data_IF_668825847997
#
_entry.id   IF_668825847997
#
_cell.length_a   1.000
_cell.length_b   1.000
_cell.length_c   1.000
_cell.angle_alpha   90.00
_cell.angle_beta   90.00
_cell.angle_gamma   90.00
#
_symmetry.space_group_name_H-M   'P 1'
#
loop_
_entity.id
_entity.type
_entity.pdbx_description
1 polymer ?
#
# COMPACT_ATOMS: atom_id res chain seq x y z
N UNK A 1 -13.85 -1.00 25.90
CA UNK A 1 -13.25 -1.63 24.23
C UNK A 1 -13.34 -2.70 23.80
N UNK A 2 -14.24 -3.07 22.67
CA UNK A 2 -14.08 -4.02 22.10
C UNK A 2 -13.07 -4.80 21.99
N UNK A 3 -11.89 -4.57 21.49
CA UNK A 3 -10.47 -5.18 21.27
C UNK A 3 -10.16 -5.88 22.51
N UNK A 4 -9.91 -4.81 23.59
CA UNK A 4 -9.21 -5.60 24.62
C UNK A 4 -9.98 -6.67 25.17
N UNK A 5 -11.36 -6.22 24.83
CA UNK A 5 -12.17 -7.95 25.69
C UNK A 5 -12.17 -9.05 25.09
N UNK A 6 -11.62 -8.85 23.60
CA UNK A 6 -11.74 -9.96 22.66
C UNK A 6 -10.48 -10.39 22.18
N UNK A 7 -9.20 -9.65 22.58
CA UNK A 7 -7.82 -10.38 22.02
C UNK A 7 -7.14 -11.34 21.96
N UNK A 8 -7.51 -12.14 23.68
CA UNK A 8 -6.93 -13.32 23.76
C UNK A 8 -8.13 -14.60 23.40
N UNK A 9 -9.00 -14.18 22.70
CA UNK A 9 -10.06 -14.73 21.88
C UNK A 9 -9.92 -15.42 20.45
N UNK A 10 -9.92 -13.95 19.76
CA UNK A 10 -10.38 -13.09 18.10
C UNK A 10 -8.60 -12.75 17.91
N UNK A 11 -8.10 -12.88 16.91
CA UNK A 11 -7.47 -12.25 16.61
C UNK A 11 -7.66 -11.39 15.65
N UNK A 12 -6.90 -10.20 15.91
CA UNK A 12 -6.99 -8.61 15.22
C UNK A 12 -6.10 -7.80 14.36
N UNK A 13 -6.58 -7.20 13.50
CA UNK A 13 -4.74 -6.31 13.30
C UNK A 13 -5.63 -4.82 13.29
N UNK A 14 -4.36 -3.75 13.72
CA UNK A 14 -5.10 -2.41 14.03
C UNK A 14 -4.12 -1.92 13.29
N UNK A 15 -4.89 -1.03 12.14
CA UNK A 15 -4.16 -0.15 11.31
C UNK A 15 -4.12 1.20 12.05
N UNK A 16 -2.80 0.92 11.95
CA UNK A 16 -1.81 2.37 12.92
C UNK A 16 -1.96 3.91 11.99
N UNK A 17 -2.30 3.93 10.57
CA UNK A 17 -2.55 4.92 9.67
C UNK A 17 -3.81 4.95 9.12
N UNK A 18 -3.98 6.30 8.89
CA UNK A 18 -5.42 6.75 8.42
C UNK A 18 -4.91 8.23 7.46
N UNK A 19 -5.94 8.64 6.34
CA UNK A 19 -5.71 9.98 5.93
C UNK A 19 -7.05 10.59 7.04
N UNK A 20 -6.64 12.02 7.15
CA UNK A 20 -7.37 13.65 7.92
C UNK A 20 -8.64 13.21 6.72
N UNK A 21 -9.68 12.66 7.14
CA UNK A 21 -10.79 12.73 5.96
C UNK A 21 -11.40 14.30 6.27
N UNK A 22 -11.12 15.37 6.96
CA UNK A 22 -11.53 16.78 6.61
C UNK A 22 -10.78 17.59 5.75
N UNK A 23 -9.62 16.92 5.53
CA UNK A 23 -8.95 18.02 4.21
C UNK A 23 -9.30 17.81 3.10
N UNK A 24 -9.74 19.20 2.17
CA UNK A 24 -10.08 19.09 0.91
C UNK A 24 -9.37 19.78 0.05
N UNK A 25 -9.20 20.06 -0.97
CA UNK A 25 -9.09 18.45 -1.77
C UNK A 25 -8.03 17.23 -1.24
N UNK A 26 -8.34 16.23 -1.28
CA UNK A 26 -7.77 14.55 -0.75
C UNK A 26 -6.18 14.93 -1.18
N UNK A 27 -5.11 14.96 -0.15
CA UNK A 27 -3.93 15.15 -0.88
C UNK A 27 -3.21 13.77 -0.81
N UNK A 28 -4.15 13.03 -0.51
CA UNK A 28 -3.77 11.59 -0.37
C UNK A 28 -2.41 11.09 0.80
N UNK A 29 -2.76 11.78 1.70
CA UNK A 29 -1.66 11.91 3.13
C UNK A 29 -2.24 11.09 3.80
N UNK A 30 -1.72 10.01 4.50
CA UNK A 30 -1.39 9.13 5.63
C UNK A 30 -0.70 9.65 6.45
N UNK A 31 -1.51 9.54 7.73
CA UNK A 31 -0.63 9.92 8.99
C UNK A 31 -0.74 9.04 10.36
N UNK A 32 0.21 9.08 10.72
CA UNK A 32 -0.27 7.86 11.90
C UNK A 32 -1.58 8.67 12.96
N UNK A 33 -1.91 7.55 13.29
CA UNK A 33 -3.00 7.68 14.53
C UNK A 33 -2.44 7.08 16.28
N UNK A 34 -1.68 6.01 15.11
CA UNK A 34 -1.16 5.09 16.55
C UNK A 34 0.08 4.33 16.71
N UNK A 35 0.58 4.31 17.73
CA UNK A 35 2.03 3.33 17.61
C UNK A 35 2.03 1.71 17.75
N UNK A 36 2.67 1.14 16.93
CA UNK A 36 3.07 0.06 16.96
C UNK A 36 2.87 -0.68 18.25
N UNK A 37 3.79 -0.39 19.07
CA UNK A 37 3.50 -0.33 20.55
C UNK A 37 2.29 -0.37 21.64
N UNK A 38 1.41 0.41 20.96
CA UNK A 38 -0.18 0.87 21.66
C UNK A 38 -1.05 -0.16 21.23
N UNK A 39 -1.08 -0.76 19.70
CA UNK A 39 -1.25 -1.83 19.03
C UNK A 39 -1.00 -3.03 19.56
N UNK A 40 0.43 -3.56 20.17
CA UNK A 40 0.37 -4.81 20.73
C UNK A 40 0.35 -4.61 22.00
N UNK A 41 0.16 -3.63 23.16
CA UNK A 41 -0.54 -3.44 24.19
C UNK A 41 -1.91 -3.88 24.14
N UNK A 42 -2.65 -3.58 22.92
CA UNK A 42 -4.30 -3.78 23.00
C UNK A 42 -3.90 -5.44 22.78
N UNK A 43 -3.06 -6.40 22.46
CA UNK A 43 -3.37 -7.45 22.22
C UNK A 43 -3.41 -7.81 20.75
N UNK A 44 -3.27 -6.52 19.89
CA UNK A 44 -3.00 -7.23 18.30
C UNK A 44 -2.35 -8.09 17.66
N UNK A 45 -2.27 -8.64 16.91
CA UNK A 45 -1.66 -9.82 16.34
C UNK A 45 -0.87 -9.22 15.20
N UNK A 46 -1.21 -8.24 14.55
CA UNK A 46 -0.51 -7.76 13.38
C UNK A 46 -0.87 -6.05 13.53
N UNK A 47 -0.38 -5.34 12.54
CA UNK A 47 -0.76 -4.00 12.35
C UNK A 47 -0.64 -3.53 10.98
N UNK A 48 -1.61 -3.35 10.19
CA UNK A 48 -1.87 -2.16 9.03
C UNK A 48 -1.59 -1.05 8.78
N UNK A 49 -1.29 -0.83 7.29
CA UNK A 49 -1.25 0.66 7.09
C UNK A 49 -1.59 0.55 5.48
N UNK A 50 -1.82 1.99 5.17
CA UNK A 50 -1.88 2.33 3.56
C UNK A 50 -0.54 3.32 3.48
N UNK A 51 -0.08 3.03 2.10
CA UNK A 51 1.03 4.09 1.55
C UNK A 51 0.00 4.10 -0.16
N UNK A 52 0.26 5.76 -0.03
CA UNK A 52 -0.46 5.83 -1.50
C UNK A 52 1.25 6.23 -1.94
N UNK A 53 1.63 5.37 -2.56
CA UNK A 53 2.74 5.80 -3.90
C UNK A 53 2.31 6.44 -4.62
N UNK A 54 3.53 7.69 -5.20
CA UNK A 54 3.18 8.72 -5.99
C UNK A 54 2.63 9.67 -5.83
N UNK A 55 2.11 9.66 -4.25
CA UNK A 55 1.60 10.80 -4.06
C UNK A 55 2.37 12.25 -3.55
N UNK A 56 2.44 13.50 -3.23
CA UNK A 56 3.07 14.34 -2.89
C UNK A 56 3.92 14.15 -1.38
N UNK A 57 2.99 13.01 -0.71
CA UNK A 57 3.63 12.81 0.81
C UNK A 57 4.24 11.08 0.54
N UNK A 58 4.30 10.55 -0.52
CA UNK A 58 4.56 9.05 -0.39
C UNK A 58 6.29 8.74 0.29
N UNK A 59 7.05 9.61 -0.34
CA UNK A 59 8.43 9.60 0.53
C UNK A 59 8.39 9.44 2.10
N UNK A 60 7.55 10.37 2.71
CA UNK A 60 7.01 10.69 4.16
C UNK A 60 6.53 9.19 4.94
N UNK A 61 5.64 8.64 4.14
CA UNK A 61 4.81 7.57 4.41
C UNK A 61 5.69 6.33 4.29
N UNK A 62 6.45 5.98 3.24
CA UNK A 62 7.18 5.31 3.54
C UNK A 62 8.32 4.99 4.26
N UNK A 63 9.19 5.70 4.93
CA UNK A 63 9.94 6.02 5.99
C UNK A 63 9.34 5.74 7.01
N UNK A 64 7.93 6.40 7.62
CA UNK A 64 7.36 6.40 8.73
C UNK A 64 6.90 4.77 8.71
N UNK A 65 6.33 4.07 8.01
CA UNK A 65 5.63 3.08 7.78
C UNK A 65 6.90 1.84 7.84
N UNK A 66 8.12 1.88 7.16
CA UNK A 66 9.17 1.18 6.93
C UNK A 66 9.70 1.08 8.38
N UNK A 67 9.72 2.27 9.41
CA UNK A 67 10.50 2.28 10.80
C UNK A 67 9.10 1.19 11.61
N UNK A 68 7.84 1.76 11.58
CA UNK A 68 7.37 0.68 11.94
C UNK A 68 6.73 -0.62 11.85
N UNK A 69 6.61 -1.03 10.69
CA UNK A 69 6.86 -2.51 10.73
C UNK A 69 8.45 -3.62 10.63
N UNK A 70 9.28 -2.49 10.94
CA UNK A 70 10.46 -2.90 11.60
C UNK A 70 10.21 -3.55 12.92
N UNK A 71 9.40 -2.22 13.50
CA UNK A 71 8.97 -2.50 15.44
C UNK A 71 8.00 -3.53 15.58
N UNK A 72 7.09 -3.65 14.36
CA UNK A 72 6.10 -4.98 14.84
C UNK A 72 6.84 -6.24 14.42
N UNK A 73 7.94 -5.98 13.50
CA UNK A 73 8.62 -7.70 13.47
C UNK A 73 9.68 -8.05 15.01
N UNK A 74 9.61 -6.73 15.18
CA UNK A 74 10.90 -6.73 16.61
C UNK A 74 9.95 -7.28 17.93
N UNK A 75 8.12 -6.86 17.86
CA UNK A 75 7.33 -7.36 18.63
C UNK A 75 6.45 -8.61 18.47
N UNK A 76 7.20 -9.40 17.41
CA UNK A 76 6.57 -10.89 16.63
C UNK A 76 5.05 -10.39 15.95
N UNK A 77 5.15 -9.29 16.11
CA UNK A 77 3.32 -9.06 14.65
C UNK A 77 3.85 -9.31 13.42
N UNK A 78 2.60 -9.74 12.85
CA UNK A 78 2.91 -9.57 11.52
C UNK A 78 2.37 -8.30 10.86
N UNK A 79 2.73 -8.11 9.37
CA UNK A 79 2.52 -6.35 8.93
C UNK A 79 1.59 -6.59 7.70
N UNK A 80 1.01 -5.80 7.01
CA UNK A 80 -0.01 -5.98 6.47
C UNK A 80 -0.29 -4.49 5.42
N UNK A 81 0.45 -4.55 4.51
CA UNK A 81 0.44 -3.10 3.33
C UNK A 81 -1.02 -3.06 2.70
N UNK A 82 -1.67 -1.67 2.91
CA UNK A 82 -2.69 -1.33 1.66
C UNK A 82 -1.93 -0.42 0.42
N UNK A 83 -1.26 -1.37 -0.52
CA UNK A 83 -0.16 -0.84 -1.03
C UNK A 83 -1.01 -0.35 -2.69
N UNK A 84 -1.06 1.00 -2.29
CA UNK A 84 -2.36 1.46 -3.36
C UNK A 84 -1.03 2.78 -4.32
N UNK A 85 -1.22 2.96 -5.68
CA UNK A 85 -0.88 4.32 -6.01
C UNK A 85 -1.70 5.24 -6.17
N UNK A 86 -1.22 6.51 -6.43
CA UNK A 86 -1.86 7.57 -6.03
C UNK A 86 -1.22 8.93 -6.60
N UNK A 87 -1.22 9.04 -8.11
CA UNK A 87 -0.58 9.68 -8.73
C UNK A 87 -1.54 10.76 -9.74
N UNK A 88 -1.87 11.69 -9.48
CA UNK A 88 -2.81 12.58 -10.47
C UNK A 88 -1.93 12.63 -11.81
N UNK A 89 -0.78 12.99 -11.86
CA UNK A 89 -0.24 12.84 -13.19
C UNK A 89 -0.53 11.57 -14.02
N UNK A 90 -0.85 10.52 -12.71
CA UNK A 90 -1.40 8.97 -13.80
C UNK A 90 -2.54 8.69 -14.28
N UNK A 91 -3.21 10.04 -14.35
CA UNK A 91 -4.56 10.22 -15.31
C UNK A 91 -4.44 11.07 -16.18
N UNK A 92 -4.64 10.33 -17.52
CA UNK A 92 -4.44 10.91 -18.54
C UNK A 92 -5.45 10.93 -20.12
N UNK A 93 -6.01 11.50 -20.35
CA UNK A 93 -6.95 11.54 -21.51
C UNK A 93 -8.24 10.86 -21.00
N UNK A 94 -8.36 10.98 -19.83
CA UNK A 94 -9.58 10.22 -18.94
C UNK A 94 -9.62 8.97 -18.31
N UNK A 95 -8.13 8.52 -18.68
CA UNK A 95 -7.77 6.67 -18.14
C UNK A 95 -7.39 6.87 -17.13
N UNK A 96 -7.48 6.32 -16.19
CA UNK A 96 -6.79 6.25 -14.65
C UNK A 96 -5.32 4.90 -15.24
N UNK A 97 -4.48 5.67 -14.76
CA UNK A 97 -3.21 4.35 -15.09
C UNK A 97 -2.68 3.96 -13.63
N UNK A 98 -3.35 4.46 -12.39
CA UNK A 98 -3.03 3.99 -10.97
C UNK A 98 -2.91 2.57 -10.74
N UNK A 99 -3.87 2.05 -11.72
CA UNK A 99 -3.82 0.57 -11.78
C UNK A 99 -3.44 -0.42 -12.69
N UNK A 100 -2.56 0.15 -13.63
CA UNK A 100 -2.10 0.08 -14.68
C UNK A 100 -0.91 -1.38 -13.99
N UNK A 101 -0.69 -2.77 -14.77
CA UNK A 101 -0.03 -3.81 -14.11
C UNK A 101 1.32 -3.32 -13.78
N UNK A 102 2.09 -2.38 -13.98
CA UNK A 102 3.45 -2.30 -14.37
C UNK A 102 3.70 -1.25 -13.01
N UNK A 103 2.67 -0.66 -13.46
CA UNK A 103 2.46 0.63 -11.84
C UNK A 103 2.12 -0.23 -10.37
N UNK A 104 1.18 -1.17 -10.43
CA UNK A 104 0.88 -1.51 -9.53
C UNK A 104 2.08 -2.55 -8.96
N UNK A 105 2.76 -3.36 -10.01
CA UNK A 105 4.25 -4.31 -9.59
C UNK A 105 5.38 -3.41 -8.72
N UNK A 106 5.67 -2.09 -9.06
CA UNK A 106 6.14 -1.61 -8.58
C UNK A 106 6.12 -0.86 -6.93
N UNK A 107 4.76 -0.83 -6.86
CA UNK A 107 4.36 -0.33 -5.41
C UNK A 107 4.08 -1.45 -4.52
N UNK A 108 3.89 -2.90 -5.44
CA UNK A 108 4.23 -4.03 -4.45
C UNK A 108 5.58 -4.27 -4.06
N UNK A 109 6.20 -3.86 -5.42
CA UNK A 109 7.99 -4.40 -4.54
C UNK A 109 8.37 -3.24 -3.91
N UNK A 110 7.87 -2.16 -3.69
CA UNK A 110 8.44 -1.50 -2.71
C UNK A 110 7.58 -1.74 -1.13
N UNK A 111 6.24 -2.27 -1.15
CA UNK A 111 5.97 -2.70 -0.19
C UNK A 111 6.76 -4.42 0.73
N UNK A 112 7.09 -5.02 -0.78
CA UNK A 112 7.86 -6.19 0.16
C UNK A 112 9.07 -5.55 0.33
N UNK A 113 9.68 -4.47 -0.30
CA UNK A 113 10.84 -4.21 0.30
C UNK A 113 11.13 -3.33 1.45
N UNK A 114 9.81 -2.73 2.38
CA UNK A 114 10.00 -2.52 3.64
C UNK A 114 9.45 -3.60 4.15
N UNK A 115 9.44 -4.73 4.06
CA UNK A 115 8.72 -5.89 4.76
C UNK A 115 7.40 -6.20 5.32
N UNK A 116 6.84 -5.59 3.96
CA UNK A 116 5.50 -5.79 4.61
C UNK A 116 5.25 -7.32 4.43
N UNK A 117 4.67 -8.18 4.91
CA UNK A 117 4.39 -9.73 5.30
C UNK A 117 3.27 -9.87 4.18
N UNK A 118 1.90 -8.89 4.17
CA UNK A 118 0.73 -9.03 3.43
C UNK A 118 0.59 -8.10 2.68
N UNK A 119 0.59 -8.16 1.27
CA UNK A 119 0.18 -6.80 0.63
C UNK A 119 -1.32 -7.31 -0.35
N UNK A 120 -1.90 -5.78 0.33
CA UNK A 120 -3.18 -5.90 -0.11
C UNK A 120 -3.36 -4.64 -1.86
N UNK A 121 -3.58 -4.78 -2.72
CA UNK A 121 -3.72 -4.48 -3.74
C UNK A 121 -5.03 -4.42 -4.31
N UNK A 122 -5.19 -3.46 -5.25
CA UNK A 122 -6.57 -3.33 -6.47
C UNK A 122 -5.60 -3.87 -7.41
N UNK A 123 -6.90 -5.00 -8.22
CA UNK A 123 -7.08 -5.93 -9.18
C UNK A 123 -6.55 -4.96 -10.42
N UNK A 124 -4.73 -5.11 -10.56
CA UNK A 124 -4.41 -4.82 -12.07
C UNK A 124 -5.38 -4.10 -13.01
N UNK A 125 -4.80 -3.45 -14.15
CA UNK A 125 -4.76 -3.63 -15.58
C UNK A 125 -4.30 -3.51 -16.44
N UNK A 126 -4.70 -4.17 -17.66
CA UNK A 126 -3.51 -4.04 -18.44
C UNK A 126 -4.10 -2.85 -19.85
N UNK A 127 -3.53 -1.91 -19.27
CA UNK A 127 -3.67 -0.65 -19.68
C UNK A 127 -2.58 0.04 -20.30
N UNK A 128 -1.10 -0.52 -20.27
CA UNK A 128 -0.01 0.20 -20.63
C UNK A 128 0.95 1.12 -19.47
N UNK A 129 0.52 1.60 -18.49
CA UNK A 129 1.15 1.96 -17.42
C UNK A 129 1.76 3.31 -17.89
N UNK A 130 3.44 2.97 -17.70
CA UNK A 130 4.34 3.91 -17.95
C UNK A 130 4.47 4.28 -19.15
N UNK A 131 4.47 2.88 -20.38
CA UNK A 131 4.61 3.45 -21.34
C UNK A 131 3.44 4.19 -22.06
N UNK A 132 2.27 3.99 -21.75
CA UNK A 132 1.20 4.97 -21.82
C UNK A 132 1.05 6.26 -21.58
N UNK A 133 1.46 6.43 -20.23
CA UNK A 133 2.23 7.89 -19.74
C UNK A 133 3.28 8.49 -20.09
N UNK A 134 4.20 7.88 -20.75
CA UNK A 134 5.40 8.23 -20.92
C UNK A 134 6.51 8.75 -20.20
N UNK A 135 6.04 7.74 -18.86
CA UNK A 135 7.32 7.94 -17.91
C UNK A 135 7.92 6.98 -17.61
N UNK A 136 8.98 7.17 -17.05
CA UNK A 136 9.70 5.78 -16.81
C UNK A 136 10.30 4.91 -17.77
N UNK A 137 11.24 3.79 -17.91
CA UNK A 137 11.31 2.86 -18.64
C UNK A 137 11.25 1.34 -17.74
N UNK A 138 10.07 0.84 -18.63
CA UNK A 138 10.01 -0.92 -18.44
C UNK A 138 10.19 -1.70 -19.29
N UNK A 139 10.72 -2.75 -18.93
CA UNK A 139 11.17 -4.12 -19.67
C UNK A 139 9.91 -4.01 -20.66
N UNK A 140 10.02 -4.21 -21.84
CA UNK A 140 9.21 -4.82 -23.19
C UNK A 140 8.03 -5.80 -22.85
N UNK A 141 8.79 -6.80 -22.40
CA UNK A 141 8.23 -7.98 -21.69
C UNK A 141 7.05 -7.65 -20.93
N UNK A 142 6.81 -6.42 -20.07
CA UNK A 142 5.41 -6.42 -19.01
C UNK A 142 4.57 -6.08 -20.09
N UNK A 143 4.80 -5.67 -21.23
CA UNK A 143 3.74 -5.73 -22.63
C UNK A 143 3.66 -6.57 -23.63
N UNK A 144 4.29 -7.54 -23.38
CA UNK A 144 4.01 -8.76 -24.45
C UNK A 144 3.93 -10.48 -23.53
N UNK A 145 5.07 -10.28 -23.30
CA UNK A 145 5.19 -12.23 -22.67
C UNK A 145 4.62 -12.37 -21.31
N UNK A 146 4.52 -11.16 -20.30
CA UNK A 146 3.83 -11.36 -19.19
C UNK A 146 2.65 -10.48 -19.30
N UNK A 147 2.07 -9.78 -20.45
CA UNK A 147 1.03 -9.46 -20.26
C UNK A 147 -0.41 -10.47 -20.00
N UNK A 148 -1.25 -9.99 -19.44
CA UNK A 148 -2.80 -11.48 -19.44
C UNK A 148 -3.97 -10.31 -19.21
N UNK A 149 -4.50 -10.90 -19.98
CA UNK A 149 -5.99 -9.92 -20.17
C UNK A 149 -6.69 -10.13 -18.29
N UNK A 150 -6.52 -11.11 -18.00
CA UNK A 150 -7.12 -11.17 -16.34
C UNK A 150 -6.34 -10.71 -15.22
N UNK A 151 -6.98 -9.90 -14.91
CA UNK A 151 -6.06 -9.47 -13.64
C UNK A 151 -5.82 -9.81 -12.59
N UNK A 152 -5.91 -10.86 -12.19
CA UNK A 152 -5.25 -11.94 -11.04
C UNK A 152 -4.03 -12.43 -11.87
N UNK A 153 -4.11 -12.44 -13.18
CA UNK A 153 -2.39 -12.93 -13.92
C UNK A 153 -1.13 -12.20 -13.37
N UNK A 154 -1.86 -11.11 -13.72
CA UNK A 154 -1.21 -9.98 -13.07
C UNK A 154 -0.83 -9.21 -11.70
N UNK A 155 -1.17 -10.11 -10.52
CA UNK A 155 -0.64 -9.69 -9.75
C UNK A 155 0.72 -10.66 -9.34
#
# INVERSE_FOLDING_TARGET
MLARKYAHKIPFVVKINHNELMTYPNKYDQILFTSVRDAWNMGAIAVGATIYFGSAESNRQIIEIAKAFEEAHHLGMATILWCYCRNNAFVKDGIDYNTAADITGQANYLGVSIQADIIKQKLPTNNGGFTAIQFAKTNPNMYTKLASEHPIDLC
#
